data_IF_519042818846
#
_entry.id   IF_519042818846
#
_cell.length_a   1.000
_cell.length_b   1.000
_cell.length_c   1.000
_cell.angle_alpha   90.00
_cell.angle_beta   90.00
_cell.angle_gamma   90.00
#
_symmetry.space_group_name_H-M   'P 1'
#
loop_
_entity.id
_entity.type
_entity.pdbx_description
1 polymer ?
#
# COMPACT_ATOMS: atom_id res chain seq x y z
N UNK A 1 45.92 -35.22 6.07
CA UNK A 1 47.49 -35.99 6.20
C UNK A 1 47.05 -36.47 4.55
N UNK A 2 48.57 -36.35 4.25
CA UNK A 2 49.21 -36.76 2.84
C UNK A 2 48.82 -38.16 2.41
N UNK A 3 48.44 -38.44 1.23
CA UNK A 3 48.18 -39.51 0.63
C UNK A 3 48.80 -40.06 -0.46
N UNK A 4 50.04 -41.22 -0.52
CA UNK A 4 50.63 -41.40 -1.58
C UNK A 4 49.53 -42.11 -2.02
N UNK A 5 49.93 -42.26 -3.51
CA UNK A 5 48.84 -42.93 -4.61
C UNK A 5 49.97 -44.25 -5.46
N UNK A 6 50.10 -45.03 -4.83
CA UNK A 6 50.94 -45.76 -6.17
C UNK A 6 49.94 -46.36 -6.78
N UNK A 7 50.83 -45.78 -8.25
CA UNK A 7 50.37 -46.14 -9.55
C UNK A 7 49.87 -47.35 -10.02
N UNK A 8 48.13 -48.07 -10.23
CA UNK A 8 48.01 -48.99 -10.94
C UNK A 8 46.36 -48.76 -11.71
N UNK A 9 46.82 -49.14 -13.04
CA UNK A 9 46.09 -48.23 -13.82
C UNK A 9 44.64 -49.50 -14.18
N UNK A 10 43.93 -48.79 -13.22
CA UNK A 10 41.98 -49.33 -13.01
C UNK A 10 41.22 -48.31 -13.13
N UNK A 11 40.24 -48.67 -13.68
CA UNK A 11 39.54 -47.47 -14.05
C UNK A 11 38.56 -48.07 -12.69
N UNK A 12 38.90 -47.31 -11.34
CA UNK A 12 37.75 -47.96 -10.79
C UNK A 12 36.72 -46.60 -10.15
N UNK A 13 35.63 -46.54 -10.53
CA UNK A 13 34.57 -45.30 -9.97
C UNK A 13 34.72 -45.27 -8.33
N UNK A 14 35.27 -43.96 -8.04
CA UNK A 14 34.72 -43.47 -6.81
C UNK A 14 33.73 -42.71 -6.39
N UNK A 15 32.94 -43.24 -5.33
CA UNK A 15 32.02 -41.71 -5.16
C UNK A 15 32.57 -41.19 -3.74
N UNK A 16 33.26 -39.70 -4.04
CA UNK A 16 34.02 -39.10 -3.10
C UNK A 16 32.33 -38.41 -2.01
N UNK A 17 32.02 -38.58 -0.57
CA UNK A 17 31.44 -37.79 0.17
C UNK A 17 32.05 -37.28 1.12
N UNK A 18 31.88 -35.51 0.68
CA UNK A 18 32.79 -34.69 1.56
C UNK A 18 31.48 -34.56 2.75
N UNK A 19 32.27 -34.94 3.93
CA UNK A 19 31.11 -34.04 5.28
C UNK A 19 32.14 -33.57 6.03
N UNK A 20 31.60 -32.40 6.37
CA UNK A 20 32.22 -31.29 7.23
C UNK A 20 31.25 -30.99 8.43
N UNK A 21 31.51 -31.57 9.04
CA UNK A 21 30.99 -31.89 10.68
C UNK A 21 31.96 -31.11 11.84
N UNK A 22 31.46 -30.36 12.38
CA UNK A 22 31.94 -29.38 13.56
C UNK A 22 31.33 -29.34 14.97
N UNK A 23 31.92 -28.93 15.68
CA UNK A 23 30.98 -28.99 17.60
C UNK A 23 31.45 -27.60 17.87
N UNK A 24 30.05 -27.40 18.36
CA UNK A 24 30.14 -25.72 18.79
C UNK A 24 29.38 -25.30 20.05
N UNK A 25 29.53 -24.62 20.29
CA UNK A 25 28.94 -23.82 21.94
C UNK A 25 28.38 -22.74 21.70
N UNK A 26 27.22 -22.88 22.80
CA UNK A 26 26.79 -21.29 22.62
C UNK A 26 27.58 -20.53 23.62
N UNK A 27 28.51 -18.99 23.35
CA UNK A 27 28.94 -18.58 24.18
C UNK A 27 27.73 -17.32 24.38
N UNK A 28 27.70 -17.29 25.92
CA UNK A 28 25.95 -16.00 26.29
C UNK A 28 26.76 -14.64 26.25
N UNK A 29 28.45 -14.96 26.61
CA UNK A 29 28.75 -13.20 26.78
C UNK A 29 28.91 -12.31 25.06
N UNK A 30 29.01 -13.02 24.24
CA UNK A 30 29.21 -12.65 22.69
C UNK A 30 27.69 -12.91 21.80
N UNK A 31 27.06 -13.90 22.79
CA UNK A 31 25.90 -13.92 22.10
C UNK A 31 25.78 -14.44 20.53
N UNK A 32 27.51 -15.80 20.46
CA UNK A 32 27.81 -16.43 19.17
C UNK A 32 28.24 -18.10 19.42
N UNK A 33 28.14 -18.30 18.00
CA UNK A 33 28.46 -19.63 18.25
C UNK A 33 30.01 -19.96 18.23
N UNK A 34 30.53 -20.15 19.24
CA UNK A 34 32.16 -20.63 18.87
C UNK A 34 32.56 -21.95 19.37
N UNK A 35 33.68 -22.31 18.22
CA UNK A 35 34.37 -23.75 18.42
C UNK A 35 35.45 -23.85 19.48
N UNK A 36 35.72 -22.80 20.54
CA UNK A 36 37.02 -23.41 21.43
C UNK A 36 36.29 -24.05 22.48
N UNK A 37 37.63 -24.75 22.66
CA UNK A 37 37.24 -25.96 23.72
C UNK A 37 36.69 -26.98 22.96
N UNK A 38 35.60 -27.01 22.43
CA UNK A 38 35.42 -28.07 21.57
C UNK A 38 36.23 -28.64 20.04
N UNK A 39 35.99 -29.64 20.20
CA UNK A 39 36.73 -30.81 19.00
C UNK A 39 35.83 -31.77 18.64
N UNK A 40 36.09 -32.41 16.99
CA UNK A 40 35.13 -33.48 16.34
C UNK A 40 35.84 -34.24 16.84
N UNK A 41 35.26 -35.97 17.34
CA UNK A 41 35.88 -36.78 17.76
C UNK A 41 36.09 -37.76 16.48
N UNK A 42 37.20 -38.75 16.88
CA UNK A 42 37.10 -40.37 15.93
C UNK A 42 35.84 -41.02 15.29
N UNK A 43 35.26 -40.77 16.30
CA UNK A 43 33.97 -41.84 15.87
C UNK A 43 33.09 -40.79 15.52
N UNK A 44 32.76 -39.79 14.71
CA UNK A 44 32.35 -39.57 13.64
C UNK A 44 31.61 -39.59 12.49
N UNK A 45 30.78 -39.87 12.11
CA UNK A 45 29.99 -40.53 10.75
C UNK A 45 28.78 -39.31 10.69
N UNK A 46 28.11 -40.45 9.08
CA UNK A 46 27.22 -39.39 8.53
C UNK A 46 26.23 -39.18 9.49
N UNK A 47 25.88 -39.97 10.24
CA UNK A 47 24.60 -40.25 11.25
C UNK A 47 25.05 -39.69 12.93
N UNK A 48 26.17 -39.51 13.16
CA UNK A 48 26.66 -39.32 14.39
C UNK A 48 27.80 -38.41 14.09
N UNK A 49 28.01 -37.08 15.05
CA UNK A 49 28.75 -36.19 15.58
C UNK A 49 29.27 -36.73 16.89
N UNK A 50 30.77 -37.14 17.23
CA UNK A 50 31.45 -36.87 18.41
C UNK A 50 31.74 -35.62 18.65
N UNK A 51 31.14 -35.14 19.53
CA UNK A 51 32.01 -34.05 19.95
C UNK A 51 32.75 -34.41 21.91
N UNK A 52 34.00 -33.65 21.66
CA UNK A 52 34.86 -33.63 22.95
C UNK A 52 34.82 -31.87 23.10
N UNK A 53 34.40 -31.62 24.15
CA UNK A 53 34.35 -30.28 24.57
C UNK A 53 35.17 -30.31 26.21
N UNK A 54 35.84 -29.53 26.90
CA UNK A 54 36.52 -29.02 28.11
C UNK A 54 35.36 -28.94 29.21
N UNK A 55 34.21 -28.18 28.46
CA UNK A 55 33.55 -27.28 29.31
C UNK A 55 32.25 -27.81 29.13
N UNK A 56 31.27 -27.34 30.50
CA UNK A 56 30.29 -27.68 30.31
C UNK A 56 29.06 -26.50 30.06
N UNK A 57 29.43 -26.64 28.55
CA UNK A 57 27.86 -25.42 28.31
C UNK A 57 27.24 -26.22 27.31
N UNK A 58 26.27 -25.32 26.63
CA UNK A 58 25.29 -26.45 25.75
C UNK A 58 25.71 -26.06 24.43
N UNK A 59 26.42 -27.39 24.31
CA UNK A 59 26.81 -27.76 22.53
C UNK A 59 25.94 -28.15 21.76
N UNK A 60 26.27 -28.09 20.54
CA UNK A 60 25.68 -28.30 19.36
C UNK A 60 26.24 -28.97 17.91
N UNK A 61 26.05 -29.69 17.62
CA UNK A 61 27.05 -30.61 16.11
C UNK A 61 26.50 -29.73 15.19
N UNK A 62 27.62 -28.74 14.51
CA UNK A 62 26.94 -28.57 12.74
C UNK A 62 27.07 -29.29 11.95
N UNK A 63 26.60 -29.25 11.11
CA UNK A 63 26.62 -30.10 10.02
C UNK A 63 26.49 -29.55 8.88
N UNK A 64 27.15 -29.79 7.80
CA UNK A 64 26.57 -28.75 6.44
C UNK A 64 26.48 -29.70 5.78
N UNK A 65 25.17 -30.16 5.39
CA UNK A 65 24.66 -31.00 4.10
C UNK A 65 25.62 -29.97 2.73
N UNK A 66 25.89 -30.72 2.16
CA UNK A 66 26.30 -30.50 0.54
C UNK A 66 24.84 -30.17 -0.21
N UNK A 67 24.31 -29.15 -0.46
CA UNK A 67 23.33 -29.02 -1.40
C UNK A 67 22.97 -29.84 -2.58
N UNK A 68 22.40 -30.51 -2.94
CA UNK A 68 21.73 -30.88 -4.01
C UNK A 68 22.35 -30.74 -5.36
N UNK A 69 22.94 -30.75 -6.10
CA UNK A 69 23.71 -30.35 -6.97
C UNK A 69 22.38 -30.18 -8.26
N UNK A 70 21.56 -28.86 -8.58
CA UNK A 70 20.83 -29.34 -9.71
C UNK A 70 21.30 -29.77 -10.91
N UNK A 71 21.21 -30.71 -11.49
CA UNK A 71 21.84 -31.16 -12.84
C UNK A 71 20.93 -30.39 -13.93
N UNK A 72 20.79 -29.08 -14.12
CA UNK A 72 20.03 -28.61 -15.61
C UNK A 72 19.72 -29.35 -16.66
N UNK A 73 20.95 -30.30 -16.86
CA UNK A 73 20.93 -31.02 -17.89
C UNK A 73 19.93 -32.05 -18.35
N UNK A 74 19.27 -33.22 -17.28
CA UNK A 74 18.25 -33.36 -16.96
C UNK A 74 16.63 -32.72 -16.98
N UNK A 75 16.83 -31.78 -16.26
CA UNK A 75 15.89 -30.50 -16.43
C UNK A 75 15.27 -30.59 -18.12
N UNK A 76 16.40 -30.27 -18.81
CA UNK A 76 16.10 -29.41 -19.95
C UNK A 76 15.96 -31.07 -20.94
N UNK A 77 16.81 -32.20 -20.90
CA UNK A 77 15.98 -33.31 -21.54
C UNK A 77 14.74 -33.38 -21.22
N UNK A 78 14.18 -33.22 -20.37
CA UNK A 78 12.78 -33.53 -19.39
C UNK A 78 11.86 -32.87 -20.09
N UNK A 79 12.24 -31.64 -20.78
CA UNK A 79 11.88 -30.71 -21.42
C UNK A 79 11.39 -30.67 -23.28
N UNK A 80 12.56 -31.49 -23.27
CA UNK A 80 11.80 -32.32 -24.97
C UNK A 80 11.17 -33.15 -25.13
N UNK A 81 10.51 -33.42 -24.31
CA UNK A 81 9.13 -34.57 -24.25
C UNK A 81 7.91 -33.56 -23.35
N UNK A 82 7.96 -32.70 -24.02
CA UNK A 82 6.72 -31.92 -23.88
C UNK A 82 5.43 -32.24 -23.64
N UNK A 83 5.26 -33.50 -24.47
CA UNK A 83 4.08 -34.13 -25.07
C UNK A 83 4.03 -35.29 -23.66
N UNK A 84 4.86 -35.97 -23.32
CA UNK A 84 4.56 -36.67 -21.96
C UNK A 84 4.04 -35.95 -20.23
N UNK A 85 3.81 -35.14 -20.52
CA UNK A 85 3.41 -33.91 -19.24
C UNK A 85 2.35 -32.70 -19.95
N UNK A 86 1.74 -32.66 -21.19
CA UNK A 86 1.00 -31.79 -21.28
C UNK A 86 -0.28 -31.57 -20.74
N UNK A 87 -0.67 -32.45 -19.09
CA UNK A 87 -1.12 -31.71 -18.49
C UNK A 87 -0.36 -30.59 -16.95
N UNK A 88 1.28 -30.71 -17.21
CA UNK A 88 1.80 -29.94 -16.60
C UNK A 88 1.68 -28.22 -17.11
N UNK A 89 2.14 -28.77 -18.16
CA UNK A 89 2.48 -27.47 -18.91
C UNK A 89 0.84 -27.00 -19.00
N UNK A 90 -0.19 -27.05 -19.51
CA UNK A 90 -1.06 -26.65 -20.02
C UNK A 90 -1.71 -25.75 -18.73
N UNK A 91 -1.39 -26.49 -17.87
CA UNK A 91 -1.96 -25.60 -16.20
C UNK A 91 -0.69 -24.55 -15.60
N UNK A 92 0.52 -24.74 -16.02
CA UNK A 92 1.83 -23.94 -16.09
C UNK A 92 1.11 -22.47 -16.70
N UNK A 93 0.79 -22.93 -18.08
CA UNK A 93 0.13 -21.77 -19.52
C UNK A 93 -0.91 -21.29 -18.99
N UNK A 94 -1.92 -21.33 -18.34
CA UNK A 94 -2.84 -21.32 -18.55
C UNK A 94 -2.88 -20.34 -16.92
N UNK A 95 -2.30 -20.58 -15.96
CA UNK A 95 -1.80 -19.70 -14.90
C UNK A 95 -1.22 -18.71 -15.48
N UNK A 96 -0.30 -18.54 -15.84
CA UNK A 96 0.44 -17.78 -16.74
C UNK A 96 -0.46 -16.52 -16.91
N UNK A 97 -1.01 -16.98 -18.31
CA UNK A 97 -1.89 -16.60 -18.83
C UNK A 97 -3.37 -16.01 -18.32
N UNK A 98 -3.40 -16.41 -17.16
CA UNK A 98 -4.95 -15.56 -16.20
C UNK A 98 -3.65 -14.33 -15.42
N UNK A 99 -2.61 -14.65 -15.05
CA UNK A 99 -1.57 -13.85 -14.32
C UNK A 99 -1.72 -12.60 -15.31
N UNK A 100 -1.26 -12.60 -16.35
CA UNK A 100 -0.61 -11.73 -17.11
C UNK A 100 -2.20 -10.61 -17.50
N UNK A 101 -2.90 -11.70 -17.98
CA UNK A 101 -4.45 -10.49 -17.58
C UNK A 101 -4.77 -10.15 -17.06
N UNK A 102 -4.33 -10.38 -15.44
CA UNK A 102 -4.88 -10.01 -14.60
C UNK A 102 -3.95 -8.63 -14.01
N UNK A 103 -2.66 -8.69 -14.42
CA UNK A 103 -1.74 -8.02 -14.33
C UNK A 103 -2.16 -6.34 -15.10
N UNK A 104 -2.53 -6.63 -16.33
CA UNK A 104 -3.04 -5.76 -17.61
C UNK A 104 -4.52 -5.40 -16.62
N UNK A 105 -5.30 -5.95 -16.35
CA UNK A 105 -6.36 -4.89 -16.01
C UNK A 105 -6.08 -4.15 -15.06
N UNK A 106 -4.95 -4.76 -13.78
CA UNK A 106 -4.90 -3.96 -12.47
C UNK A 106 -3.90 -2.99 -12.90
N UNK A 107 -3.20 -2.84 -13.84
CA UNK A 107 -2.48 -1.66 -14.17
C UNK A 107 -2.87 -0.84 -15.21
N UNK A 108 -4.29 -1.23 -16.25
CA UNK A 108 -5.07 -0.28 -16.35
C UNK A 108 -6.14 0.40 -15.35
N UNK A 109 -6.64 -0.36 -14.16
CA UNK A 109 -7.00 0.31 -12.99
C UNK A 109 -6.24 1.43 -12.45
N UNK A 110 -4.70 0.77 -12.14
CA UNK A 110 -3.75 1.82 -11.38
C UNK A 110 -3.27 3.16 -12.16
N UNK A 111 -3.36 3.27 -13.49
CA UNK A 111 -3.40 4.67 -14.56
C UNK A 111 -4.85 5.65 -14.17
N UNK A 112 -5.65 4.82 -13.89
CA UNK A 112 -7.17 5.32 -14.21
C UNK A 112 -7.26 5.60 -12.75
N UNK A 113 -6.55 5.43 -11.71
CA UNK A 113 -6.89 5.52 -10.08
C UNK A 113 -6.10 6.96 -10.10
N UNK A 114 -4.42 6.89 -10.42
CA UNK A 114 -3.41 7.84 -10.70
C UNK A 114 -3.98 9.42 -11.15
N UNK A 115 -4.91 9.52 -12.32
CA UNK A 115 -5.13 10.22 -12.88
C UNK A 115 -6.53 11.04 -12.11
N UNK A 116 -7.42 9.63 -11.77
CA UNK A 116 -8.38 9.94 -10.56
C UNK A 116 -7.62 11.01 -9.34
N UNK A 117 -6.41 10.58 -8.99
CA UNK A 117 -5.89 11.61 -7.79
C UNK A 117 -4.95 12.36 -7.61
N UNK A 118 -5.05 12.70 -9.22
CA UNK A 118 -4.25 14.06 -9.62
C UNK A 118 -4.80 15.20 -9.12
N UNK A 119 -4.08 16.35 -8.50
CA UNK A 119 -4.09 17.53 -8.66
C UNK A 119 -4.90 18.49 -9.49
N UNK A 120 -5.97 19.11 -9.58
CA UNK A 120 -6.44 20.12 -11.01
C UNK A 120 -6.77 20.95 -10.06
N UNK A 121 -5.80 22.57 -11.10
CA UNK A 121 -6.12 23.57 -10.50
C UNK A 121 -7.94 24.08 -10.38
N UNK A 122 -8.61 25.04 -9.70
CA UNK A 122 -9.65 25.17 -10.11
C UNK A 122 -9.80 26.07 -11.24
N UNK A 123 -11.23 26.09 -11.43
CA UNK A 123 -11.08 27.27 -12.64
C UNK A 123 -11.25 28.95 -12.84
N UNK A 124 -11.29 28.57 -11.41
CA UNK A 124 -11.68 30.60 -10.54
C UNK A 124 -10.15 30.92 -10.26
N UNK A 125 -8.92 30.14 -10.34
CA UNK A 125 -7.34 30.26 -10.14
C UNK A 125 -7.28 31.79 -10.76
N UNK A 126 -6.40 32.57 -10.45
CA UNK A 126 -6.21 33.65 -11.06
C UNK A 126 -4.67 33.13 -11.25
N UNK A 127 -3.92 33.96 -12.59
CA UNK A 127 -2.82 33.73 -12.64
C UNK A 127 -1.66 34.55 -11.92
N UNK A 128 -2.15 35.21 -11.13
CA UNK A 128 -1.58 36.63 -10.63
C UNK A 128 -1.38 35.65 -9.17
N UNK A 129 -2.20 34.65 -8.59
CA UNK A 129 -2.15 34.44 -7.50
C UNK A 129 -0.76 34.00 -7.10
N UNK A 130 -0.16 34.19 -5.88
CA UNK A 130 1.12 33.97 -5.05
C UNK A 130 1.53 32.97 -4.40
N UNK A 131 0.10 32.60 -3.71
CA UNK A 131 -0.47 31.22 -2.50
C UNK A 131 -1.05 30.00 -3.10
N UNK A 132 -1.21 29.11 -2.21
CA UNK A 132 -1.55 27.73 -2.54
C UNK A 132 -2.08 26.79 -1.97
N UNK A 133 -3.39 26.44 -1.80
CA UNK A 133 -3.82 25.52 -0.91
C UNK A 133 -4.23 24.20 -1.63
N UNK A 134 -4.12 22.96 -1.09
CA UNK A 134 -4.25 21.33 -1.63
C UNK A 134 -6.10 21.03 -1.43
N UNK A 135 -6.81 21.31 -1.77
CA UNK A 135 -8.22 21.31 -1.39
C UNK A 135 -8.79 19.91 -1.08
N UNK A 136 -8.59 18.77 -0.94
CA UNK A 136 -9.11 16.95 -0.70
C UNK A 136 -10.94 17.39 -0.81
N UNK A 137 -11.67 16.91 -1.39
CA UNK A 137 -13.15 16.65 -1.11
C UNK A 137 -13.26 15.21 -1.33
N UNK A 138 -13.62 14.76 0.05
CA UNK A 138 -14.29 13.05 -0.04
C UNK A 138 -15.61 13.32 0.12
N UNK A 139 -16.56 12.73 -0.90
CA UNK A 139 -17.66 12.11 -0.95
C UNK A 139 -17.69 11.15 -0.43
N UNK A 140 -19.07 10.81 0.53
CA UNK A 140 -19.44 9.56 1.45
C UNK A 140 -19.68 8.03 0.53
N UNK A 141 -19.53 6.94 0.87
CA UNK A 141 -19.52 5.88 0.54
C UNK A 141 -21.10 5.60 0.54
N UNK A 142 -22.50 6.02 1.05
CA UNK A 142 -23.84 5.87 1.04
C UNK A 142 -24.22 5.95 -0.10
N UNK A 143 -25.21 4.89 -0.44
CA UNK A 143 -26.16 4.83 -1.60
C UNK A 143 -26.38 6.38 -1.41
N UNK A 144 -26.78 6.83 -3.10
CA UNK A 144 -26.94 8.32 -3.96
C UNK A 144 -26.35 9.04 -2.91
N UNK A 145 -24.77 9.19 -2.38
CA UNK A 145 -24.14 10.03 -1.79
C UNK A 145 -23.53 10.92 -3.15
N UNK A 146 -23.65 10.60 -4.12
CA UNK A 146 -23.11 11.48 -4.94
C UNK A 146 -23.44 12.35 -5.79
N UNK A 147 -23.15 14.09 -5.96
CA UNK A 147 -24.09 15.17 -6.72
C UNK A 147 -23.63 15.17 -7.82
N UNK A 148 -24.51 15.68 -8.59
CA UNK A 148 -24.55 16.78 -9.87
C UNK A 148 -24.65 18.51 -9.61
N UNK A 149 -25.23 18.37 -8.81
CA UNK A 149 -25.34 20.20 -8.01
C UNK A 149 -24.41 21.12 -7.83
N UNK A 150 -24.12 21.94 -8.16
CA UNK A 150 -22.67 23.04 -8.19
C UNK A 150 -22.06 23.67 -7.05
N UNK A 151 -21.39 22.95 -6.15
CA UNK A 151 -20.51 23.09 -5.51
C UNK A 151 -20.07 24.47 -5.11
N UNK A 152 -20.04 25.67 -3.87
CA UNK A 152 -18.98 26.58 -3.60
C UNK A 152 -18.57 26.78 -2.21
N UNK A 153 -17.43 26.95 -1.95
CA UNK A 153 -17.02 27.11 -0.99
C UNK A 153 -16.54 28.41 -0.40
N UNK A 154 -16.24 28.81 0.83
CA UNK A 154 -15.40 29.70 1.28
C UNK A 154 -14.30 28.99 2.16
N UNK A 155 -13.31 29.19 2.12
CA UNK A 155 -11.99 29.12 3.40
C UNK A 155 -11.60 30.40 3.82
N UNK A 156 -11.89 30.51 5.39
CA UNK A 156 -11.55 31.66 6.33
C UNK A 156 -10.20 31.21 6.81
N UNK A 157 -9.18 32.10 7.28
CA UNK A 157 -8.55 31.65 8.10
C UNK A 157 -8.16 33.19 8.96
N UNK A 158 -7.29 33.40 9.77
CA UNK A 158 -6.77 33.98 10.57
C UNK A 158 -6.45 36.18 9.63
N UNK A 159 -5.93 35.13 8.74
CA UNK A 159 -5.20 36.50 8.22
C UNK A 159 -6.24 37.12 6.94
N UNK A 160 -7.16 36.15 6.20
CA UNK A 160 -8.54 36.26 5.44
C UNK A 160 -8.83 35.70 5.32
N UNK A 161 -9.68 35.54 3.41
CA UNK A 161 -10.70 34.50 2.97
C UNK A 161 -10.36 34.31 1.66
N UNK A 162 -10.47 33.29 0.91
CA UNK A 162 -10.51 33.10 -0.39
C UNK A 162 -11.24 33.27 -0.95
N UNK A 163 -12.51 34.38 -0.67
CA UNK A 163 -13.68 34.32 -1.46
C UNK A 163 -14.55 33.50 -1.21
N UNK A 164 -15.11 33.36 -2.55
CA UNK A 164 -16.70 32.47 -2.95
C UNK A 164 -15.62 31.60 -3.75
N UNK A 165 -15.23 30.25 -3.79
CA UNK A 165 -14.80 29.09 -4.98
C UNK A 165 -15.71 28.70 -5.33
N UNK A 166 -15.18 28.02 -6.94
CA UNK A 166 -16.53 26.96 -7.32
C UNK A 166 -15.12 25.70 -7.29
N UNK A 167 -16.20 24.85 -6.91
CA UNK A 167 -15.51 23.40 -6.55
C UNK A 167 -15.81 22.92 -8.49
N UNK A 168 -14.91 23.11 -9.02
CA UNK A 168 -14.89 22.72 -10.07
C UNK A 168 -12.89 23.09 -10.88
N UNK A 169 -12.76 22.04 -11.64
CA UNK A 169 -11.54 22.24 -12.26
C UNK A 169 -11.70 23.19 -13.57
N UNK A 170 -10.49 23.18 -14.29
CA UNK A 170 -10.54 24.47 -15.86
C UNK A 170 -11.08 23.07 -16.96
N UNK A 171 -10.92 21.88 -16.93
CA UNK A 171 -11.08 20.98 -17.56
C UNK A 171 -12.68 20.56 -17.91
N UNK A 172 -12.93 21.07 -16.72
CA UNK A 172 -14.56 20.53 -16.46
C UNK A 172 -14.68 18.87 -16.35
N UNK A 173 -13.58 18.39 -15.62
CA UNK A 173 -13.34 16.76 -16.00
C UNK A 173 -14.11 16.13 -14.78
N UNK A 174 -14.18 17.00 -13.51
CA UNK A 174 -14.54 16.43 -11.80
C UNK A 174 -15.68 17.69 -11.57
N UNK A 175 -16.82 18.05 -12.83
CA UNK A 175 -17.81 18.78 -12.72
C UNK A 175 -19.01 17.99 -11.34
N UNK A 176 -19.21 16.69 -11.38
CA UNK A 176 -19.51 15.75 -10.63
C UNK A 176 -18.92 15.20 -9.70
N UNK A 177 -19.50 14.78 -8.17
CA UNK A 177 -18.78 13.96 -7.06
C UNK A 177 -19.68 12.74 -7.09
N UNK A 178 -19.00 11.87 -7.57
CA UNK A 178 -19.49 10.84 -7.52
C UNK A 178 -19.64 10.22 -6.26
N UNK A 179 -20.81 9.06 -5.76
CA UNK A 179 -20.18 8.20 -4.70
C UNK A 179 -18.70 7.93 -4.43
N UNK A 180 -18.43 8.07 -3.27
CA UNK A 180 -16.91 7.70 -2.78
C UNK A 180 -15.93 8.21 -3.36
N UNK A 181 -16.11 9.41 -3.96
CA UNK A 181 -15.22 9.80 -4.83
C UNK A 181 -14.37 10.90 -3.77
N UNK A 182 -12.71 10.81 -4.31
CA UNK A 182 -12.19 11.70 -3.52
C UNK A 182 -11.04 11.94 -4.59
N UNK A 183 -11.63 13.71 -4.80
CA UNK A 183 -10.95 14.75 -5.85
C UNK A 183 -10.07 15.94 -5.03
N UNK A 184 -9.00 16.43 -5.63
CA UNK A 184 -7.99 17.14 -5.41
C UNK A 184 -8.08 18.26 -6.01
N UNK A 185 -8.18 19.35 -5.63
CA UNK A 185 -8.39 20.55 -6.31
C UNK A 185 -7.02 21.51 -5.37
N UNK A 186 -6.25 22.33 -6.47
CA UNK A 186 -5.58 23.21 -6.21
C UNK A 186 -6.45 24.26 -6.11
N UNK A 187 -6.51 25.28 -4.95
CA UNK A 187 -6.70 26.78 -4.79
C UNK A 187 -5.62 27.69 -4.67
N UNK A 188 -5.99 28.24 -5.87
CA UNK A 188 -4.77 29.76 -5.62
C UNK A 188 -5.53 30.99 -5.20
N UNK A 189 -4.65 31.95 -4.22
CA UNK A 189 -4.94 32.95 -3.46
C UNK A 189 -4.37 34.07 -3.21
N UNK A 190 -4.57 34.69 -3.10
CA UNK A 190 -3.64 36.76 -3.29
C UNK A 190 -2.03 36.37 -2.93
N UNK A 191 -2.51 35.78 -1.23
CA UNK A 191 -1.76 35.47 -0.30
C UNK A 191 -1.92 34.63 1.00
N UNK A 192 -1.16 34.79 2.09
CA UNK A 192 -1.46 33.55 2.78
C UNK A 192 -2.83 33.68 3.90
N UNK A 193 -3.54 32.94 4.41
CA UNK A 193 -4.79 33.15 4.34
C UNK A 193 -4.84 32.58 6.41
N UNK A 194 -3.38 32.42 6.91
CA UNK A 194 -2.67 32.24 7.70
C UNK A 194 -3.61 30.82 8.43
N UNK A 195 -3.28 30.54 9.76
CA UNK A 195 -4.06 29.52 10.44
C UNK A 195 -5.57 29.20 10.08
N UNK A 196 -6.29 28.04 9.32
CA UNK A 196 -7.55 28.06 8.92
C UNK A 196 -8.46 28.49 10.09
N UNK A 197 -9.51 28.48 9.93
CA UNK A 197 -10.46 28.77 10.99
C UNK A 197 -11.61 27.80 10.81
N UNK A 198 -12.43 28.04 9.82
CA UNK A 198 -13.47 27.55 9.25
C UNK A 198 -13.87 27.31 7.68
N UNK A 199 -14.06 26.17 7.19
CA UNK A 199 -15.11 26.19 5.83
C UNK A 199 -16.47 26.10 5.71
N UNK A 200 -16.77 27.47 4.95
CA UNK A 200 -17.76 27.48 4.28
C UNK A 200 -18.47 26.93 3.39
N UNK A 201 -19.19 25.45 3.15
CA UNK A 201 -19.52 24.86 1.66
C UNK A 201 -21.12 24.37 1.63
N UNK A 202 -21.17 24.62 0.49
CA UNK A 202 -22.56 24.51 -0.01
C UNK A 202 -23.02 23.92 -1.48
N UNK A 203 -24.56 23.81 -1.86
CA UNK A 203 -24.47 23.88 -3.05
C UNK A 203 -26.08 24.20 -3.26
N UNK A 204 -25.97 24.04 -4.84
CA UNK A 204 -27.61 25.22 -5.36
C UNK A 204 -28.59 24.21 -5.61
N UNK A 205 -28.68 23.08 -5.23
CA UNK A 205 -29.08 21.90 -5.52
C UNK A 205 -30.05 21.63 -6.75
N UNK A 206 -28.94 21.82 -7.62
CA UNK A 206 -29.39 21.89 -9.63
C UNK A 206 -29.52 20.92 -9.72
N UNK A 207 -28.90 19.28 -9.23
CA UNK A 207 -28.98 18.27 -9.97
C UNK A 207 -30.13 17.72 -9.79
N UNK A 208 -29.94 16.48 -10.77
CA UNK A 208 -31.53 15.76 -11.38
C UNK A 208 -31.41 14.47 -9.83
N UNK A 209 -33.20 13.69 -9.52
CA UNK A 209 -33.51 12.76 -8.88
C UNK A 209 -32.45 12.81 -7.84
N UNK A 210 -32.07 11.58 -7.20
CA UNK A 210 -31.28 11.37 -6.23
C UNK A 210 -29.97 12.49 -6.25
N UNK A 211 -29.32 12.73 -7.51
CA UNK A 211 -28.14 13.59 -7.34
C UNK A 211 -28.28 14.89 -7.18
N UNK A 212 -28.99 15.08 -6.42
CA UNK A 212 -29.86 16.99 -5.87
C UNK A 212 -28.70 17.14 -4.57
N UNK A 213 -29.14 15.87 -3.79
CA UNK A 213 -28.05 15.50 -2.50
C UNK A 213 -26.88 15.23 -2.63
N UNK A 214 -26.19 15.83 -1.81
CA UNK A 214 -24.88 15.45 -1.24
C UNK A 214 -24.19 14.72 -0.26
N UNK A 215 -23.69 13.87 0.07
CA UNK A 215 -22.98 13.46 1.73
C UNK A 215 -22.03 14.08 1.50
N UNK A 216 -21.63 14.51 2.22
CA UNK A 216 -19.98 15.24 2.56
C UNK A 216 -19.62 14.55 3.72
N UNK A 217 -18.18 13.36 3.20
CA UNK A 217 -17.21 13.04 4.23
C UNK A 217 -16.66 14.00 5.44
N UNK A 218 -15.70 14.59 4.09
CA UNK A 218 -14.65 15.37 5.11
C UNK A 218 -14.52 16.64 4.01
N UNK A 219 -13.37 17.40 4.63
CA UNK A 219 -12.45 18.34 3.30
C UNK A 219 -11.16 18.53 3.86
N UNK A 220 -10.48 18.17 3.56
CA UNK A 220 -9.12 18.43 3.85
C UNK A 220 -8.23 19.37 3.07
N UNK A 221 -7.68 20.17 3.49
CA UNK A 221 -6.96 21.72 2.85
C UNK A 221 -5.14 21.11 3.16
N UNK A 222 -4.23 21.14 2.58
CA UNK A 222 -3.06 21.06 3.12
C UNK A 222 -2.87 22.33 2.59
N UNK A 223 -1.60 23.49 3.29
CA UNK A 223 -1.33 24.38 2.88
C UNK A 223 0.34 24.00 2.15
N UNK A 224 0.67 24.33 0.51
CA UNK A 224 1.20 23.82 -0.25
C UNK A 224 2.80 24.55 0.17
N UNK A 225 3.13 25.47 0.51
CA UNK A 225 4.17 26.36 1.18
C UNK A 225 4.78 25.81 2.38
N UNK A 226 3.75 25.83 3.64
CA UNK A 226 4.05 25.35 4.73
C UNK A 226 3.83 23.76 5.18
N UNK A 227 3.37 22.73 4.55
CA UNK A 227 3.15 21.73 4.54
C UNK A 227 2.03 21.30 5.53
N UNK A 228 0.93 22.18 6.38
CA UNK A 228 0.49 22.18 7.50
C UNK A 228 -1.29 22.14 6.96
N UNK A 229 -2.01 20.80 8.01
CA UNK A 229 -2.95 19.97 7.17
C UNK A 229 -3.71 20.15 7.94
N UNK A 230 -5.01 21.23 7.22
CA UNK A 230 -6.37 21.45 7.88
C UNK A 230 -7.18 20.28 7.67
N UNK A 231 -8.30 19.91 8.61
CA UNK A 231 -9.50 18.80 8.29
C UNK A 231 -10.69 19.32 8.95
N UNK A 232 -11.90 19.06 7.81
CA UNK A 232 -12.65 20.18 7.91
C UNK A 232 -13.58 18.39 7.85
N UNK A 233 -14.36 18.06 9.07
CA UNK A 233 -15.46 17.09 9.05
C UNK A 233 -16.87 17.55 8.82
N UNK A 234 -17.55 16.57 8.30
CA UNK A 234 -18.91 17.17 7.99
C UNK A 234 -19.77 15.69 8.39
N UNK A 235 -19.50 14.65 7.62
CA UNK A 235 -20.15 13.39 7.91
C UNK A 235 -21.80 13.68 7.87
N UNK A 236 -22.72 14.31 7.32
CA UNK A 236 -23.97 14.62 6.82
C UNK A 236 -24.32 15.21 5.90
N UNK A 237 -25.22 14.69 5.20
CA UNK A 237 -25.91 14.83 4.03
C UNK A 237 -25.86 16.86 4.09
N UNK A 238 -26.09 17.20 3.05
CA UNK A 238 -26.78 18.17 2.07
C UNK A 238 -27.40 18.39 0.95
N UNK A 239 -28.53 18.32 1.73
CA UNK A 239 -30.12 18.00 0.98
C UNK A 239 -31.44 18.64 1.38
N UNK A 240 -31.59 19.09 1.16
CA UNK A 240 -33.05 19.63 1.27
C UNK A 240 -34.24 18.35 2.02
N UNK A 241 -33.95 17.27 1.06
CA UNK A 241 -35.54 16.43 1.25
C UNK A 241 -34.56 15.31 2.50
N UNK A 242 -33.34 15.72 2.91
CA UNK A 242 -32.75 14.71 4.11
C UNK A 242 -31.93 15.48 5.13
N UNK A 243 -31.43 14.10 6.09
CA UNK A 243 -30.79 15.27 7.23
C UNK A 243 -31.64 16.02 7.72
N UNK A 244 -31.22 17.00 8.10
CA UNK A 244 -31.40 18.64 8.85
C UNK A 244 -32.06 19.76 7.83
N UNK A 245 -31.91 19.27 6.28
CA UNK A 245 -32.75 20.25 5.00
C UNK A 245 -31.74 21.09 4.73
N UNK A 246 -30.70 21.38 5.34
CA UNK A 246 -29.69 22.22 4.92
C UNK A 246 -28.86 21.31 3.60
N UNK A 247 -28.25 22.62 2.79
CA UNK A 247 -27.56 22.60 1.54
C UNK A 247 -26.49 23.48 1.75
N UNK A 248 -26.06 24.35 2.72
CA UNK A 248 -24.76 24.74 3.68
C UNK A 248 -24.55 24.55 4.76
N UNK A 249 -22.51 24.76 5.11
CA UNK A 249 -22.54 24.31 6.72
C UNK A 249 -21.53 25.02 6.55
N UNK A 250 -21.04 25.66 7.62
CA UNK A 250 -20.05 26.28 8.22
C UNK A 250 -19.29 24.82 8.98
N UNK A 251 -18.01 24.61 8.99
CA UNK A 251 -17.28 23.64 9.17
C UNK A 251 -16.26 23.83 10.16
N UNK A 252 -15.68 23.85 11.67
CA UNK A 252 -14.34 24.28 12.10
C UNK A 252 -13.37 23.66 11.71
N UNK A 253 -12.01 24.29 11.68
CA UNK A 253 -11.42 23.04 12.13
C UNK A 253 -11.71 22.00 13.04
N UNK A 254 -11.10 20.45 13.01
CA UNK A 254 -11.37 19.74 13.59
C UNK A 254 -9.98 19.41 14.23
N UNK A 255 -10.33 19.45 15.62
CA UNK A 255 -9.40 18.95 16.50
C UNK A 255 -9.08 17.84 16.79
N UNK A 256 -7.65 17.12 17.49
CA UNK A 256 -7.25 16.04 17.54
C UNK A 256 -8.43 14.99 18.18
N UNK A 257 -9.08 15.14 19.22
CA UNK A 257 -10.32 14.73 19.28
C UNK A 257 -11.08 14.27 19.02
N UNK A 258 -11.64 15.19 17.85
CA UNK A 258 -12.61 14.72 17.14
C UNK A 258 -11.80 14.20 15.81
N UNK A 259 -10.63 14.31 15.59
CA UNK A 259 -10.14 13.44 14.53
C UNK A 259 -10.38 11.59 14.54
N UNK A 260 -9.94 11.59 16.33
CA UNK A 260 -9.72 10.04 17.01
C UNK A 260 -11.09 9.59 16.89
N UNK A 261 -12.00 10.58 17.54
CA UNK A 261 -13.58 9.71 17.86
C UNK A 261 -13.74 9.97 16.16
N UNK A 262 -14.27 10.79 14.99
CA UNK A 262 -14.22 10.61 13.61
C UNK A 262 -13.50 9.11 12.92
N UNK A 263 -12.26 8.69 13.11
CA UNK A 263 -11.54 7.59 12.97
C UNK A 263 -12.79 6.78 13.20
N UNK A 264 -12.70 6.17 14.67
CA UNK A 264 -13.41 5.17 15.32
C UNK A 264 -14.84 4.53 14.99
N UNK A 265 -15.67 6.25 14.67
CA UNK A 265 -16.91 5.69 13.92
C UNK A 265 -16.65 5.36 12.93
N UNK A 266 -15.88 5.97 11.79
CA UNK A 266 -15.69 5.14 10.50
C UNK A 266 -14.60 4.03 10.31
N UNK A 267 -13.75 3.49 11.49
CA UNK A 267 -13.39 2.26 11.15
C UNK A 267 -14.50 0.95 12.08
N UNK A 268 -15.60 1.29 12.21
CA UNK A 268 -16.72 0.71 12.51
C UNK A 268 -17.01 0.11 11.25
N UNK A 269 -17.24 1.15 10.09
CA UNK A 269 -17.62 0.68 8.87
C UNK A 269 -16.56 -0.29 8.20
N UNK A 270 -16.74 -1.85 8.81
CA UNK A 270 -15.88 -2.54 8.52
C UNK A 270 -15.26 -2.79 6.89
N UNK A 271 -16.01 -1.84 5.56
CA UNK A 271 -15.77 -2.38 4.52
C UNK A 271 -14.19 -1.66 3.97
N UNK A 272 -14.17 -0.06 4.82
CA UNK A 272 -12.58 0.32 4.55
C UNK A 272 -10.91 0.11 5.43
N UNK A 273 -11.60 -0.84 6.07
CA UNK A 273 -10.73 -1.68 7.17
C UNK A 273 -10.32 -2.85 6.50
N UNK A 274 -11.17 -3.71 5.94
CA UNK A 274 -11.16 -4.71 5.04
C UNK A 274 -10.20 -4.84 3.54
N UNK A 275 -10.89 -3.55 3.03
CA UNK A 275 -10.12 -3.45 1.87
C UNK A 275 -8.58 -2.23 2.09
N UNK A 276 -8.76 -1.61 3.14
CA UNK A 276 -7.39 -1.74 3.45
C UNK A 276 -6.02 -2.26 3.99
N UNK A 277 -6.95 -3.15 5.08
CA UNK A 277 -6.15 -3.96 5.72
C UNK A 277 -5.77 -5.89 4.83
N UNK A 278 -6.84 -5.84 3.77
CA UNK A 278 -6.39 -7.49 2.81
C UNK A 278 -6.23 -7.05 1.95
N UNK A 279 -5.12 -8.04 1.42
CA UNK A 279 -3.91 -7.60 1.07
C UNK A 279 -4.80 -8.10 -1.29
N UNK A 280 -5.78 -9.26 -0.41
CA UNK A 280 -6.31 -9.33 -1.77
C UNK A 280 -7.53 -8.62 -2.30
N UNK A 281 -8.30 -7.81 -1.27
CA UNK A 281 -9.08 -6.87 -1.68
C UNK A 281 -8.78 -5.82 -2.04
N UNK A 282 -7.79 -4.98 -1.46
CA UNK A 282 -6.95 -3.66 -1.61
C UNK A 282 -6.55 -3.82 -3.33
N UNK A 283 -6.30 -5.44 -3.75
CA UNK A 283 -5.73 -5.40 -5.13
C UNK A 283 -7.00 -4.96 -6.20
N UNK A 284 -8.38 -5.22 -5.98
CA UNK A 284 -9.53 -4.77 -6.55
C UNK A 284 -10.44 -3.32 -5.58
N UNK A 285 -10.02 -2.92 -4.70
CA UNK A 285 -10.82 -1.78 -3.67
C UNK A 285 -9.02 -0.58 -3.30
N UNK A 286 -9.16 0.47 -3.83
CA UNK A 286 -8.16 1.40 -3.05
C UNK A 286 -8.83 2.81 -3.26
N UNK A 287 -9.47 2.69 -1.68
CA UNK A 287 -9.97 3.92 -0.77
C UNK A 287 -8.75 4.72 -0.83
N UNK A 288 -7.92 4.71 -0.87
CA UNK A 288 -6.62 5.84 -0.62
C UNK A 288 -5.95 5.78 -0.99
N UNK A 289 -4.90 7.04 -1.08
CA UNK A 289 -3.39 7.04 -2.19
C UNK A 289 -2.58 6.40 -1.48
N UNK A 290 -1.90 5.06 -1.64
CA UNK A 290 -0.84 4.25 -1.06
C UNK A 290 0.16 4.51 -1.93
N UNK A 291 1.53 4.37 -1.23
CA UNK A 291 2.81 4.08 -2.47
C UNK A 291 2.70 2.43 -3.17
N UNK A 292 2.04 1.57 -2.73
CA UNK A 292 1.66 0.46 -3.32
C UNK A 292 1.05 0.46 -4.11
N UNK A 293 1.27 0.05 -5.50
CA UNK A 293 0.93 -0.33 -6.38
C UNK A 293 -0.06 -1.76 -6.67
N UNK A 294 -1.30 -1.62 -7.58
CA UNK A 294 -2.00 -3.18 -7.75
C UNK A 294 -1.03 -3.97 -8.30
#
# INVERSE_FOLDING_TARGET
GNMEVGANTANTSYTLLILVSGCRYWDEDNNTWSSEGCRVGPLTTKYRTQCFCDHLTSFGADAVVAPNTIDFTNVWAKFNRLGENAAVFSTVITLLGLYVILLIVLRHMDKKDLIKWGALPLEDNLPTDSYHYLVTVQTGIKKGSGTDSRIRFIVSGEDGDSGVRKLIDVDNKRKHLPRGSIFNYVMSVDGCLGPLTFLRIWHDNSGKGQNKSWYLDNVQINDLQTGEKFTFLCDRWLAVEMDDGSVDRILPVAGIDDLIAFKQLFTSSARKKLSNDHLWISLFSRPARSNFTR
#
